data_IF_005371139128
#
_entry.id   IF_005371139128
#
_cell.length_a   1.000
_cell.length_b   1.000
_cell.length_c   1.000
_cell.angle_alpha   90.00
_cell.angle_beta   90.00
_cell.angle_gamma   90.00
#
_symmetry.space_group_name_H-M   'P 1'
#
loop_
_entity.id
_entity.type
_entity.pdbx_description
1 polymer ?
#
# COMPACT_ATOMS: atom_id res chain seq x y z
N UNK A 1 13.67 -1.85 -10.37
CA UNK A 1 13.79 -1.71 -9.17
C UNK A 1 14.15 0.36 -9.26
N UNK A 2 13.16 0.92 -8.67
CA UNK A 2 13.26 2.55 -8.93
C UNK A 2 13.91 2.83 -7.96
N UNK A 3 14.79 3.73 -8.34
CA UNK A 3 16.36 4.32 -7.30
C UNK A 3 15.62 4.58 -5.58
N UNK A 4 14.53 5.50 -5.73
CA UNK A 4 14.19 5.87 -4.73
C UNK A 4 13.53 4.99 -3.60
N UNK A 5 12.92 3.74 -4.26
CA UNK A 5 12.77 2.88 -3.88
C UNK A 5 13.70 1.81 -2.46
N UNK A 6 14.58 1.61 -3.82
CA UNK A 6 15.63 1.15 -3.22
C UNK A 6 16.81 2.26 -2.25
N UNK A 7 16.56 3.63 -2.16
CA UNK A 7 17.44 3.86 -1.52
C UNK A 7 16.26 3.66 0.46
N UNK A 8 14.89 3.76 0.17
CA UNK A 8 13.75 3.54 1.47
C UNK A 8 14.51 2.00 1.99
N UNK A 9 14.05 1.18 1.41
CA UNK A 9 14.74 -0.09 1.52
C UNK A 9 16.26 -0.52 2.47
N UNK A 10 16.83 0.07 1.62
CA UNK A 10 18.45 0.23 2.37
C UNK A 10 18.67 0.95 3.77
N UNK A 11 17.39 2.44 3.99
CA UNK A 11 17.42 2.75 5.48
C UNK A 11 16.02 2.38 6.40
N UNK A 12 15.64 1.26 6.04
CA UNK A 12 14.27 0.92 6.47
C UNK A 12 14.11 0.87 7.90
N UNK A 13 15.69 0.64 8.57
CA UNK A 13 15.25 0.57 10.11
C UNK A 13 15.31 2.11 10.38
N UNK A 14 15.84 2.83 10.15
CA UNK A 14 16.32 4.15 10.30
C UNK A 14 14.88 4.61 10.45
N UNK A 15 14.83 4.94 12.11
CA UNK A 15 13.65 5.70 12.41
C UNK A 15 13.10 6.82 12.18
N UNK A 16 13.64 7.51 11.35
CA UNK A 16 13.09 8.67 10.11
C UNK A 16 12.45 7.85 9.13
N UNK A 17 13.62 7.49 8.42
CA UNK A 17 12.46 6.89 7.04
C UNK A 17 11.21 6.27 7.48
N UNK A 18 11.32 5.16 8.84
CA UNK A 18 10.19 4.47 9.23
C UNK A 18 9.18 5.68 9.47
N UNK A 19 9.51 6.90 10.24
CA UNK A 19 8.28 8.09 9.90
C UNK A 19 7.98 8.63 8.96
N UNK A 20 8.80 9.04 8.04
CA UNK A 20 8.62 9.33 6.75
C UNK A 20 7.50 8.52 6.16
N UNK A 21 7.97 7.59 6.08
CA UNK A 21 6.77 6.63 5.26
C UNK A 21 5.51 6.28 5.88
N UNK A 22 5.34 6.47 7.29
CA UNK A 22 4.14 6.03 7.70
C UNK A 22 3.22 7.78 7.51
N UNK A 23 3.94 8.75 7.62
CA UNK A 23 3.46 10.09 7.55
C UNK A 23 2.98 10.09 5.93
N UNK A 24 3.72 9.43 5.16
CA UNK A 24 3.32 9.62 3.87
C UNK A 24 2.12 8.97 3.49
N UNK A 25 2.23 8.25 4.08
CA UNK A 25 0.72 6.75 3.90
C UNK A 25 -0.23 7.50 4.59
N UNK A 26 -0.55 7.87 6.01
CA UNK A 26 -1.32 8.61 6.56
C UNK A 26 -1.92 9.97 5.41
N UNK A 27 -1.01 10.72 5.12
CA UNK A 27 -1.55 11.38 4.06
C UNK A 27 -1.75 11.14 3.22
N UNK A 28 -1.54 10.24 2.33
CA UNK A 28 -2.31 9.46 1.62
C UNK A 28 -3.81 9.05 1.45
N UNK A 29 -4.19 8.44 2.38
CA UNK A 29 -5.40 8.10 3.11
C UNK A 29 -6.38 9.16 3.19
N UNK A 30 -5.68 10.17 3.82
CA UNK A 30 -6.14 11.25 4.20
C UNK A 30 -7.04 12.17 2.95
N UNK A 31 -6.16 12.09 2.01
CA UNK A 31 -6.68 12.78 0.89
C UNK A 31 -6.79 12.15 -0.09
N UNK A 32 -6.79 11.07 -0.69
CA UNK A 32 -7.36 9.96 -1.38
C UNK A 32 -8.56 9.33 -0.99
N UNK A 33 -8.05 8.28 0.07
CA UNK A 33 -9.09 7.24 0.18
C UNK A 33 -10.28 7.37 1.06
N UNK A 34 -9.97 8.63 2.29
CA UNK A 34 -11.19 8.88 2.78
C UNK A 34 -12.03 10.08 2.33
N UNK A 35 -11.71 10.79 1.27
CA UNK A 35 -12.73 11.68 0.87
C UNK A 35 -14.05 10.38 -0.18
N UNK A 36 -13.70 9.12 -0.08
CA UNK A 36 -14.66 8.53 -0.97
C UNK A 36 -15.66 8.43 0.37
N UNK A 37 -17.24 8.43 0.44
CA UNK A 37 -17.60 8.14 1.71
C UNK A 37 -18.29 6.82 1.96
N UNK A 38 -18.03 6.21 0.79
CA UNK A 38 -18.11 4.63 0.99
C UNK A 38 -16.70 3.63 1.40
N UNK A 39 -15.70 4.10 1.78
CA UNK A 39 -14.41 3.85 1.42
C UNK A 39 -14.04 2.70 3.04
N UNK A 40 -15.24 2.99 3.79
CA UNK A 40 -14.69 1.86 5.55
C UNK A 40 -16.04 0.92 4.62
N UNK A 41 -16.51 0.27 3.84
CA UNK A 41 -17.74 -0.31 3.52
C UNK A 41 -16.79 -1.42 2.26
N UNK A 42 -16.04 -1.06 1.84
CA UNK A 42 -15.09 -1.67 0.65
C UNK A 42 -13.81 -2.26 0.86
N UNK A 43 -13.35 -3.50 0.95
CA UNK A 43 -11.86 -3.74 0.73
C UNK A 43 -11.21 -2.68 -0.22
N UNK A 44 -9.73 -2.36 0.42
CA UNK A 44 -9.01 -1.53 -0.49
C UNK A 44 -7.97 -2.04 -0.86
N UNK A 45 -7.72 -2.45 -2.41
CA UNK A 45 -6.52 -2.91 -3.45
C UNK A 45 -5.28 -2.08 -3.35
N UNK A 46 -4.45 -2.49 -3.15
CA UNK A 46 -3.12 -1.77 -4.10
C UNK A 46 -2.44 -2.60 -4.74
N UNK A 47 -2.10 -2.10 -5.75
CA UNK A 47 -0.72 -2.37 -6.48
C UNK A 47 0.56 -1.63 -6.56
N UNK A 48 1.59 -2.45 -6.51
CA UNK A 48 2.62 -1.81 -7.31
C UNK A 48 4.04 -2.08 -5.71
N UNK A 49 5.44 -1.98 -6.27
CA UNK A 49 6.33 -2.46 -5.75
C UNK A 49 6.40 -1.63 -4.35
N UNK A 50 6.11 -0.53 -4.18
CA UNK A 50 6.03 0.49 -2.89
C UNK A 50 5.29 -0.20 -1.89
N UNK A 51 3.91 -0.58 -2.38
CA UNK A 51 2.94 -1.03 -1.90
C UNK A 51 2.97 -2.42 -1.21
N UNK A 52 3.88 -3.05 -1.90
CA UNK A 52 4.28 -4.63 -1.65
C UNK A 52 5.27 -4.71 -0.98
N UNK A 53 6.19 -3.50 -1.15
CA UNK A 53 7.67 -3.90 -0.05
C UNK A 53 7.37 -3.35 1.34
N UNK A 54 6.03 -2.35 1.28
CA UNK A 54 5.77 -2.06 3.01
C UNK A 54 4.36 -2.11 3.02
N UNK A 55 3.82 -3.33 3.00
CA UNK A 55 2.29 -3.72 3.04
C UNK A 55 2.48 -3.94 4.43
N UNK A 56 2.93 -3.78 5.37
CA UNK A 56 3.29 -3.99 6.91
C UNK A 56 2.48 -2.56 7.40
N UNK A 57 3.36 -1.62 6.85
CA UNK A 57 3.27 -0.40 6.94
C UNK A 57 1.99 0.65 7.09
N UNK A 58 1.46 -0.26 5.86
CA UNK A 58 0.31 -0.06 4.90
C UNK A 58 -1.31 -0.20 5.58
N UNK A 59 -0.96 -1.85 6.24
CA UNK A 59 -1.84 -2.35 6.94
C UNK A 59 -1.71 -1.60 8.64
N UNK A 60 -0.93 -1.00 8.95
CA UNK A 60 -1.05 -0.66 10.38
C UNK A 60 -1.98 0.71 9.98
N UNK A 61 -1.43 1.59 9.49
CA UNK A 61 -2.04 2.90 8.43
C UNK A 61 -3.64 2.27 8.52
N UNK A 62 -3.37 1.72 7.56
CA UNK A 62 -5.57 1.58 7.23
C UNK A 62 -6.00 1.44 8.25
N UNK A 63 -5.66 0.24 9.30
CA UNK A 63 -6.47 0.14 10.46
C UNK A 63 -6.55 1.07 11.58
N UNK A 64 -5.70 2.06 11.61
CA UNK A 64 -5.86 3.23 12.69
C UNK A 64 -6.73 4.20 11.43
N UNK A 65 -7.10 4.10 10.58
CA UNK A 65 -8.00 4.74 9.61
C UNK A 65 -9.29 3.96 10.19
N UNK A 66 -9.77 2.47 10.55
CA UNK A 66 -10.76 1.97 10.24
C UNK A 66 -10.82 1.62 8.96
N UNK A 67 -10.10 1.92 8.18
CA UNK A 67 -10.36 1.28 6.81
C UNK A 67 -9.95 -0.72 6.63
N UNK A 68 -10.75 -1.59 5.45
CA UNK A 68 -10.42 -2.72 5.49
C UNK A 68 -9.12 -2.58 4.35
N UNK A 69 -8.26 -3.70 3.90
CA UNK A 69 -7.53 -3.77 2.94
C UNK A 69 -7.72 -5.06 2.66
N UNK A 70 -7.63 -5.35 1.15
CA UNK A 70 -7.49 -6.32 0.27
C UNK A 70 -6.33 -6.57 -0.38
N UNK A 71 -6.39 -7.19 -1.13
CA UNK A 71 -5.34 -7.76 -1.98
C UNK A 71 -4.18 -6.48 -1.95
N UNK A 72 -2.82 -6.94 -2.03
CA UNK A 72 -1.54 -5.99 -1.96
C UNK A 72 -0.92 -6.70 -3.14
N UNK A 73 -0.91 -6.31 -4.09
CA UNK A 73 -0.16 -6.83 -5.60
C UNK A 73 1.28 -6.38 -5.83
N UNK A 74 1.90 -6.83 -6.35
CA UNK A 74 3.50 -6.12 -6.98
C UNK A 74 3.68 -5.74 -8.15
N UNK A 75 2.43 -6.45 -9.23
CA UNK A 75 2.65 -6.42 -10.55
C UNK A 75 0.75 -5.97 -11.02
N UNK A 76 0.16 -5.54 -11.52
CA UNK A 76 -1.06 -5.45 -11.67
C UNK A 76 -1.81 -7.03 -12.81
N UNK A 77 -0.66 -7.29 -13.63
CA UNK A 77 -0.57 -8.27 -14.29
C UNK A 77 -0.83 -10.16 -13.48
N UNK A 78 -0.49 -9.87 -12.53
CA UNK A 78 -0.48 -11.52 -12.14
C UNK A 78 -1.82 -11.13 -11.64
N UNK A 79 -2.78 -10.94 -11.11
CA UNK A 79 -4.16 -11.41 -11.32
C UNK A 79 -4.94 -11.72 -12.87
N UNK A 80 -4.47 -11.09 -14.02
CA UNK A 80 -5.23 -11.06 -14.91
C UNK A 80 -4.24 -12.40 -16.31
N UNK A 81 -3.40 -12.62 -15.26
CA UNK A 81 -2.32 -14.07 -15.77
C UNK A 81 -3.49 -14.84 -15.13
N UNK A 82 -3.86 -15.42 -13.67
CA UNK A 82 -4.44 -16.52 -12.96
C UNK A 82 -5.98 -16.33 -13.89
N UNK A 83 -6.22 -15.13 -14.24
CA UNK A 83 -7.94 -15.27 -15.25
C UNK A 83 -8.17 -15.73 -16.39
N UNK A 84 -6.72 -15.80 -16.83
CA UNK A 84 -6.67 -16.41 -18.48
C UNK A 84 -6.42 -18.13 -18.15
N UNK A 85 -5.37 -18.07 -17.52
CA UNK A 85 -5.04 -19.75 -17.03
C UNK A 85 -5.89 -20.58 -16.72
N UNK A 86 -7.22 -20.09 -15.77
CA UNK A 86 -8.21 -20.65 -15.38
C UNK A 86 -9.65 -21.12 -16.46
N UNK A 87 -9.21 -20.52 -17.67
CA UNK A 87 -10.57 -20.81 -18.50
C UNK A 87 -9.76 -22.07 -19.87
#
# INVERSE_FOLDING_TARGET
MPVFLRFLLQYADNDYVHQLILAAFCQFFQRKVLDYPDAKQYDIHFTGSIAFYFKDKLHLVAQSFGLLLGKIEKTPMSGLIDYHLTQ
#
